data_IF_863841457792
#
_entry.id   IF_863841457792
#
_cell.length_a   1.000
_cell.length_b   1.000
_cell.length_c   1.000
_cell.angle_alpha   90.00
_cell.angle_beta   90.00
_cell.angle_gamma   90.00
#
_symmetry.space_group_name_H-M   'P 1'
#
loop_
_entity.id
_entity.type
_entity.pdbx_description
1 polymer ?
#
# COMPACT_ATOMS: atom_id res chain seq x y z
N UNK A 1 -21.12 -5.59 2.71
CA UNK A 1 -20.08 -4.45 3.91
C UNK A 1 -18.44 -4.60 3.52
N UNK A 2 -18.02 -2.95 4.03
CA UNK A 2 -16.74 -3.25 3.57
C UNK A 2 -15.85 -3.91 4.54
N UNK A 3 -15.03 -4.68 4.97
CA UNK A 3 -14.02 -5.41 5.92
C UNK A 3 -13.59 -4.34 6.04
N UNK A 4 -13.57 -3.61 7.09
CA UNK A 4 -12.58 -2.51 7.48
C UNK A 4 -11.21 -3.04 8.03
N UNK A 5 -10.26 -3.29 7.09
CA UNK A 5 -9.44 -4.18 7.36
C UNK A 5 -8.29 -3.74 8.57
N UNK A 6 -8.20 -4.72 10.13
CA UNK A 6 -7.66 -4.02 11.26
C UNK A 6 -6.08 -3.66 11.01
N UNK A 7 -5.29 -3.62 9.91
CA UNK A 7 -3.67 -3.56 9.53
C UNK A 7 -4.16 -1.66 8.56
N UNK A 8 -4.44 -0.88 9.50
CA UNK A 8 -4.40 0.51 9.22
C UNK A 8 -2.73 1.09 9.25
N UNK A 9 -2.31 1.59 8.53
CA UNK A 9 -0.90 1.62 8.45
C UNK A 9 -0.54 3.16 8.99
N UNK A 10 -0.44 3.67 10.34
CA UNK A 10 -0.16 5.28 10.78
C UNK A 10 1.33 5.27 9.93
N UNK A 11 1.34 6.21 8.72
CA UNK A 11 2.96 6.23 8.17
C UNK A 11 2.91 7.91 8.53
N UNK A 12 4.02 8.14 9.20
CA UNK A 12 4.10 9.95 9.38
C UNK A 12 4.18 10.54 8.26
N UNK A 13 3.58 12.10 8.39
CA UNK A 13 3.16 12.85 7.42
C UNK A 13 4.03 13.21 6.32
N UNK A 14 5.62 12.74 7.07
CA UNK A 14 6.31 12.92 5.89
C UNK A 14 6.65 11.54 5.35
N UNK A 15 6.90 10.12 6.06
CA UNK A 15 6.52 9.45 5.52
C UNK A 15 5.45 9.11 3.98
N UNK A 16 4.17 9.48 4.59
CA UNK A 16 3.05 9.68 3.65
C UNK A 16 3.46 10.93 2.00
N UNK A 17 4.20 11.65 2.56
CA UNK A 17 4.73 12.93 1.13
C UNK A 17 5.38 11.86 0.31
N UNK A 18 6.64 11.20 0.65
CA UNK A 18 7.58 10.55 -0.07
C UNK A 18 7.37 8.83 -0.46
N UNK A 19 5.85 8.53 -0.10
CA UNK A 19 5.31 7.23 -0.52
C UNK A 19 4.58 8.62 -1.73
N UNK A 20 3.41 9.42 -1.87
CA UNK A 20 3.20 9.68 -2.64
C UNK A 20 3.90 10.21 -3.83
N UNK A 21 5.26 10.69 -3.71
CA UNK A 21 6.19 10.94 -4.33
C UNK A 21 6.44 9.64 -5.50
N UNK A 22 7.04 9.01 -4.68
CA UNK A 22 7.26 7.16 -5.10
C UNK A 22 6.28 6.52 -6.04
N UNK A 23 4.80 6.73 -5.70
CA UNK A 23 3.53 6.20 -6.47
C UNK A 23 3.55 6.85 -7.54
N UNK A 24 3.60 8.55 -8.03
CA UNK A 24 3.79 9.06 -8.57
C UNK A 24 5.09 9.17 -9.75
N UNK A 25 6.01 8.87 -9.32
CA UNK A 25 7.65 8.49 -9.96
C UNK A 25 7.57 7.49 -11.70
N UNK A 26 7.61 8.70 -12.66
CA UNK A 26 7.56 7.30 -13.72
C UNK A 26 8.98 6.90 -14.25
N UNK A 27 10.03 7.10 -13.51
CA UNK A 27 11.32 6.70 -13.64
C UNK A 27 11.88 5.85 -12.50
N UNK A 28 10.84 5.55 -11.05
CA UNK A 28 11.31 5.04 -10.58
C UNK A 28 10.96 3.25 -10.95
N UNK A 29 11.82 2.13 -10.34
CA UNK A 29 11.42 0.61 -10.60
C UNK A 29 9.60 0.77 -10.24
N UNK A 30 8.80 -0.18 -11.49
CA UNK A 30 7.52 -0.44 -11.23
C UNK A 30 6.98 -0.86 -9.89
N UNK A 31 8.22 -1.92 -9.57
CA UNK A 31 7.64 -2.63 -8.00
C UNK A 31 7.56 -1.89 -6.72
N UNK A 32 8.47 -0.72 -6.99
CA UNK A 32 8.81 0.25 -5.56
C UNK A 32 7.51 0.88 -5.99
N UNK A 33 6.98 1.51 -7.35
CA UNK A 33 5.80 2.31 -7.60
C UNK A 33 4.47 1.93 -6.85
N UNK A 34 4.43 0.26 -7.48
CA UNK A 34 3.48 -0.46 -7.03
C UNK A 34 3.30 -0.79 -5.22
N UNK A 35 4.38 -1.06 -4.95
CA UNK A 35 4.18 -1.08 -3.29
C UNK A 35 4.20 0.44 -2.37
N UNK A 36 4.42 1.50 -3.35
CA UNK A 36 3.85 2.78 -2.49
C UNK A 36 2.58 2.80 -2.65
N UNK A 37 1.93 2.89 -3.66
CA UNK A 37 0.39 2.92 -3.96
C UNK A 37 -0.34 1.86 -2.91
N UNK A 38 0.23 0.89 -2.76
CA UNK A 38 -0.35 -0.59 -2.14
C UNK A 38 -0.50 0.21 -0.44
N UNK A 39 0.91 0.33 -0.34
CA UNK A 39 1.02 1.67 1.36
C UNK A 39 0.52 2.73 1.53
N UNK A 40 0.08 3.55 0.25
CA UNK A 40 -1.11 4.50 0.43
C UNK A 40 -2.68 3.64 0.33
N UNK A 41 -2.88 3.26 -0.45
CA UNK A 41 -4.51 2.45 -0.31
C UNK A 41 -4.58 1.44 1.26
N UNK A 42 -3.43 0.82 2.04
CA UNK A 42 -3.76 0.60 3.07
C UNK A 42 -3.99 1.60 3.98
N UNK A 43 -3.52 2.79 4.00
CA UNK A 43 -3.57 3.83 4.83
C UNK A 43 -4.83 4.30 4.93
N UNK A 44 -5.76 4.06 3.60
CA UNK A 44 -6.61 4.90 3.56
C UNK A 44 -7.70 3.37 3.53
N UNK A 45 -7.26 2.30 4.40
CA UNK A 45 -8.17 1.19 5.01
C UNK A 45 -8.53 0.08 3.84
N UNK A 46 -8.17 -0.13 2.40
CA UNK A 46 -8.53 -0.52 1.25
C UNK A 46 -7.85 -2.34 2.07
N UNK A 47 -9.33 -3.16 1.24
CA UNK A 47 -9.06 -4.44 1.28
C UNK A 47 -7.51 -4.92 0.34
N UNK A 48 -6.79 -6.36 0.20
CA UNK A 48 -5.92 -6.72 -0.02
C UNK A 48 -6.29 -6.71 -1.83
N UNK A 49 -7.67 -7.31 -2.22
CA UNK A 49 -8.16 -8.21 -3.14
C UNK A 49 -8.17 -6.46 -3.99
N UNK A 50 -8.83 -5.09 -3.27
CA UNK A 50 -9.40 -4.40 -4.22
C UNK A 50 -7.71 -3.40 -4.73
N UNK A 51 -7.02 -3.53 -3.90
CA UNK A 51 -5.33 -3.54 -4.22
C UNK A 51 -4.88 -4.06 -5.23
N UNK A 52 -4.96 -5.52 -4.93
CA UNK A 52 -4.52 -6.70 -5.91
C UNK A 52 -5.06 -6.27 -7.89
N UNK A 53 -6.33 -6.04 -7.12
CA UNK A 53 -6.51 -5.40 -8.87
C UNK A 53 -6.46 -4.08 -9.32
N UNK A 54 -6.22 -3.00 -8.35
CA UNK A 54 -5.30 -1.94 -8.48
C UNK A 54 -4.19 -1.97 -9.44
N UNK A 55 -3.36 -2.60 -8.85
CA UNK A 55 -1.93 -2.34 -9.45
C UNK A 55 -2.05 -4.16 -10.42
N UNK A 56 -2.84 -5.18 -10.99
CA UNK A 56 -2.42 -5.69 -11.88
C UNK A 56 -1.37 -7.03 -10.68
N UNK A 57 -1.62 -7.32 -9.80
CA UNK A 57 -0.84 -8.20 -8.79
C UNK A 57 -1.52 -9.04 -8.11
N UNK A 58 -0.73 -10.32 -8.00
CA UNK A 58 -1.71 -11.27 -7.27
C UNK A 58 -1.84 -10.95 -6.04
N UNK A 59 -3.15 -11.49 -5.26
CA UNK A 59 -3.79 -11.37 -3.76
C UNK A 59 -2.42 -11.85 -3.33
N UNK A 60 -1.98 -12.81 -2.95
CA UNK A 60 -0.90 -13.27 -2.44
C UNK A 60 0.68 -12.48 -2.55
N UNK A 61 0.84 -11.60 -3.23
CA UNK A 61 2.12 -10.52 -3.18
C UNK A 61 1.75 -9.76 -2.59
N UNK A 62 0.42 -8.85 -2.43
CA UNK A 62 0.02 -7.88 -1.79
C UNK A 62 0.01 -8.71 -0.48
N UNK A 63 -0.89 -9.40 0.09
CA UNK A 63 -0.71 -10.56 1.14
C UNK A 63 0.72 -10.37 2.16
N UNK A 64 1.80 -10.85 1.41
CA UNK A 64 3.25 -10.19 1.84
C UNK A 64 3.85 -9.34 1.85
N UNK A 65 3.29 -8.26 0.69
CA UNK A 65 3.25 -6.85 1.56
C UNK A 65 2.85 -6.47 2.68
N UNK A 66 1.69 -6.74 3.04
CA UNK A 66 1.32 -6.08 3.93
C UNK A 66 1.65 -6.90 5.49
N UNK A 67 2.36 -7.98 5.60
CA UNK A 67 2.93 -8.75 6.63
C UNK A 67 4.52 -7.91 7.35
N UNK A 68 4.71 -6.75 6.06
CA UNK A 68 6.13 -6.39 6.00
C UNK A 68 5.48 -5.19 6.74
N UNK A 69 4.52 -4.54 6.68
CA UNK A 69 4.42 -3.52 7.55
C UNK A 69 4.53 -3.31 8.69
N UNK A 70 4.85 -2.04 9.47
CA UNK A 70 4.60 -1.51 10.66
C UNK A 70 3.27 -1.77 11.43
N UNK A 71 3.38 -2.42 12.37
CA UNK A 71 1.96 -2.43 13.46
C UNK A 71 2.08 -0.93 13.16
N UNK A 72 0.64 -0.66 13.63
CA UNK A 72 -0.43 0.53 13.75
C UNK A 72 0.47 1.02 15.11
N UNK A 73 1.15 2.07 15.40
CA UNK A 73 1.69 2.59 16.89
C UNK A 73 0.19 3.73 17.46
#
# INVERSE_FOLDING_TARGET
>A
MPVVSPFQVAWGGEQHKVLEELARSRTAPLRQVQRARAALAYAEGSANAAVARALGVHLDTVRRWRKRLPPRA
#
